data_IF_290179590986
#
_entry.id   IF_290179590986
#
_cell.length_a   1.000
_cell.length_b   1.000
_cell.length_c   1.000
_cell.angle_alpha   90.00
_cell.angle_beta   90.00
_cell.angle_gamma   90.00
#
_symmetry.space_group_name_H-M   'P 1'
#
loop_
_entity.id
_entity.type
_entity.pdbx_description
1 polymer ?
#
# COMPACT_ATOMS: atom_id res chain seq x y z
N UNK A 1 -10.37 58.91 18.20
CA UNK A 1 -11.65 59.67 18.28
C UNK A 1 -11.16 59.08 19.97
N UNK A 2 -10.70 59.84 20.68
CA UNK A 2 -11.33 60.65 22.10
C UNK A 2 -12.67 60.37 22.23
N UNK A 3 -13.49 60.38 23.39
CA UNK A 3 -13.05 60.46 24.85
C UNK A 3 -13.96 59.98 25.66
N UNK A 4 -13.73 59.50 26.35
CA UNK A 4 -13.81 59.58 27.85
C UNK A 4 -15.49 59.90 28.52
N UNK A 5 -15.30 59.39 30.05
CA UNK A 5 -15.90 59.33 31.45
C UNK A 5 -16.57 58.41 31.89
N UNK A 6 -16.26 57.86 32.87
CA UNK A 6 -16.17 58.17 34.52
C UNK A 6 -17.40 57.51 35.24
N UNK A 7 -17.29 56.76 36.39
CA UNK A 7 -16.69 57.34 37.68
C UNK A 7 -17.64 56.12 38.63
N UNK A 8 -17.16 55.55 39.60
CA UNK A 8 -15.69 55.57 40.31
C UNK A 8 -15.96 54.16 41.90
N UNK A 9 -15.58 53.85 42.50
CA UNK A 9 -14.79 53.63 43.63
C UNK A 9 -15.60 52.83 44.50
N UNK A 10 -15.45 52.09 45.48
CA UNK A 10 -14.34 52.25 45.93
C UNK A 10 -13.94 50.74 46.88
N UNK A 11 -12.40 50.38 47.16
CA UNK A 11 -11.66 49.53 48.37
C UNK A 11 -11.95 48.34 49.19
N UNK A 12 -11.03 47.34 48.82
CA UNK A 12 -9.81 47.72 50.42
C UNK A 12 -9.17 46.77 49.50
N UNK A 13 -7.74 47.63 49.92
CA UNK A 13 -6.22 46.99 49.49
C UNK A 13 -5.40 46.11 50.51
N UNK A 14 -4.75 45.37 50.01
CA UNK A 14 -3.42 45.28 50.84
C UNK A 14 -2.57 46.41 50.58
N UNK A 15 -1.28 46.23 51.53
CA UNK A 15 0.33 46.07 51.36
C UNK A 15 0.98 45.67 51.60
N UNK A 16 2.18 45.02 51.42
CA UNK A 16 3.79 45.14 51.24
C UNK A 16 4.45 46.28 51.84
N UNK A 17 5.38 45.99 52.83
CA UNK A 17 6.16 46.92 53.21
C UNK A 17 7.86 46.15 53.80
N UNK A 18 9.03 46.28 53.34
CA UNK A 18 10.09 46.58 53.83
C UNK A 18 10.69 46.50 54.55
N UNK A 19 11.82 45.59 54.69
CA UNK A 19 13.16 45.46 55.12
C UNK A 19 13.95 47.33 55.24
N UNK A 20 14.36 47.21 56.58
CA UNK A 20 15.48 48.50 56.36
C UNK A 20 16.42 48.14 57.29
N UNK A 21 17.65 48.13 56.94
CA UNK A 21 19.17 48.09 57.71
C UNK A 21 19.68 49.63 57.85
N UNK A 22 20.24 50.09 59.09
CA UNK A 22 20.97 51.33 59.06
C UNK A 22 21.91 51.03 60.12
N UNK A 23 23.17 51.63 59.87
CA UNK A 23 24.93 52.62 60.83
C UNK A 23 24.22 53.55 60.91
N UNK A 24 24.58 54.28 61.70
CA UNK A 24 26.32 54.37 61.87
C UNK A 24 26.59 55.24 63.43
N UNK A 25 28.07 54.27 64.04
CA UNK A 25 28.48 55.66 64.92
C UNK A 25 28.47 56.19 66.02
N UNK A 26 29.04 56.67 67.15
CA UNK A 26 29.70 58.09 67.40
C UNK A 26 29.45 58.18 69.08
N UNK A 27 30.56 58.03 69.49
CA UNK A 27 31.17 58.88 70.41
C UNK A 27 31.07 58.72 72.60
N UNK A 28 31.86 58.08 72.68
CA UNK A 28 32.40 58.27 74.76
C UNK A 28 31.99 59.59 75.14
N UNK A 29 31.76 60.48 76.30
CA UNK A 29 32.27 61.07 77.23
C UNK A 29 31.60 60.68 78.94
N UNK A 30 32.39 60.47 79.26
CA UNK A 30 33.02 60.89 80.57
C UNK A 30 31.94 61.35 81.83
N UNK A 31 32.32 60.95 82.53
CA UNK A 31 32.74 61.39 84.41
C UNK A 31 32.49 60.31 85.57
N UNK A 32 33.51 60.02 86.15
CA UNK A 32 35.02 60.04 86.73
C UNK A 32 33.79 60.70 88.48
N UNK A 33 33.96 60.01 89.67
CA UNK A 33 34.03 60.84 90.28
C UNK A 33 35.45 60.23 91.58
N UNK A 34 36.00 60.99 91.09
CA UNK A 34 37.93 61.60 91.54
C UNK A 34 37.16 61.87 93.15
N UNK A 35 37.68 61.12 93.81
CA UNK A 35 38.53 61.78 95.24
C UNK A 35 39.59 61.71 95.31
N UNK A 36 40.71 62.63 95.13
CA UNK A 36 41.78 62.27 95.49
C UNK A 36 42.16 63.00 97.11
N UNK A 37 43.26 62.57 97.45
CA UNK A 37 44.68 63.11 98.58
C UNK A 37 44.21 64.26 98.94
N UNK A 38 44.91 64.60 100.15
CA UNK A 38 45.95 65.10 100.97
C UNK A 38 46.84 64.33 101.64
N UNK A 39 47.89 64.70 101.99
CA UNK A 39 49.27 63.86 102.86
C UNK A 39 48.74 64.69 104.53
N UNK A 40 48.94 63.77 105.37
CA UNK A 40 50.02 63.27 106.46
C UNK A 40 50.12 62.56 107.36
N UNK A 41 51.11 62.73 108.19
CA UNK A 41 52.09 62.20 108.91
C UNK A 41 51.24 60.92 109.68
N UNK A 42 51.49 59.57 109.59
CA UNK A 42 52.08 58.79 110.73
C UNK A 42 50.53 58.87 111.67
N UNK A 43 50.12 57.56 112.03
CA UNK A 43 50.22 56.20 112.79
C UNK A 43 49.51 55.40 112.54
N UNK A 44 50.28 54.18 113.25
CA UNK A 44 49.21 52.65 113.41
C UNK A 44 48.56 52.76 113.88
N UNK A 45 46.99 52.08 113.58
CA UNK A 45 46.01 51.50 114.02
C UNK A 45 45.54 50.53 113.97
N UNK A 46 46.17 49.63 114.28
CA UNK A 46 46.07 47.73 114.35
C UNK A 46 44.54 47.39 113.59
N UNK A 47 44.38 46.06 113.16
CA UNK A 47 44.27 45.39 112.64
C UNK A 47 42.42 45.26 113.46
N UNK A 48 41.61 45.67 112.69
CA UNK A 48 40.18 46.24 113.17
C UNK A 48 39.24 44.54 112.62
N UNK A 49 39.67 43.50 112.06
CA UNK A 49 39.36 42.44 111.74
C UNK A 49 37.88 41.97 112.62
N UNK A 50 36.64 41.90 111.82
CA UNK A 50 35.46 41.67 112.98
C UNK A 50 35.86 40.07 113.17
N UNK A 51 36.05 39.45 113.93
CA UNK A 51 36.10 37.43 114.15
C UNK A 51 34.80 37.51 114.29
N UNK A 52 34.74 35.84 113.71
CA UNK A 52 33.55 35.24 113.84
C UNK A 52 33.25 34.59 115.39
N UNK A 53 32.08 35.14 115.93
CA UNK A 53 31.94 34.59 117.42
C UNK A 53 31.08 33.45 117.07
N UNK A 54 30.47 32.87 118.33
CA UNK A 54 29.80 32.01 118.62
C UNK A 54 28.72 32.58 118.52
N UNK A 55 27.43 32.13 117.40
CA UNK A 55 26.24 32.48 116.92
C UNK A 55 26.34 33.32 115.74
N UNK A 56 27.65 33.94 115.41
CA UNK A 56 27.09 35.07 114.48
C UNK A 56 26.31 34.31 113.21
N UNK A 57 26.38 33.08 112.74
CA UNK A 57 25.75 32.93 111.42
C UNK A 57 24.71 31.72 111.94
N UNK A 58 23.69 30.90 111.09
CA UNK A 58 22.78 29.95 111.38
C UNK A 58 23.21 28.61 111.07
N UNK A 59 22.24 27.98 111.74
CA UNK A 59 22.88 26.60 111.81
C UNK A 59 23.41 26.11 110.13
N UNK A 60 24.60 25.31 109.73
CA UNK A 60 24.51 24.67 108.65
C UNK A 60 25.41 25.97 107.78
N UNK A 61 25.67 26.85 108.52
CA UNK A 61 26.42 27.72 107.76
C UNK A 61 28.08 28.18 108.85
N UNK A 62 28.97 28.19 107.39
CA UNK A 62 30.58 29.03 107.80
C UNK A 62 30.49 30.40 107.65
N UNK A 63 31.22 31.15 108.70
CA UNK A 63 31.69 32.44 109.60
C UNK A 63 32.33 32.88 108.50
N UNK A 64 32.41 33.82 107.68
CA UNK A 64 33.79 34.31 107.02
C UNK A 64 34.53 35.48 107.55
N UNK A 65 35.61 35.96 107.97
CA UNK A 65 35.87 36.95 108.42
C UNK A 65 35.80 38.23 107.58
N UNK A 66 35.25 39.12 107.53
CA UNK A 66 35.10 40.00 106.96
C UNK A 66 35.37 41.91 107.29
N UNK A 67 36.22 42.03 105.92
CA UNK A 67 36.86 43.63 106.75
C UNK A 67 35.78 44.94 107.06
N UNK A 68 34.67 44.54 107.03
CA UNK A 68 33.15 45.73 107.40
C UNK A 68 32.18 44.18 108.75
N UNK A 69 31.93 44.26 108.32
CA UNK A 69 31.08 42.70 108.68
C UNK A 69 31.45 41.60 108.76
N UNK A 70 30.86 40.33 109.43
CA UNK A 70 31.10 38.75 109.24
C UNK A 70 29.95 38.57 107.93
N UNK A 71 31.00 37.61 107.28
CA UNK A 71 29.70 37.14 106.11
C UNK A 71 29.08 35.93 105.94
N UNK A 72 28.38 35.49 106.33
CA UNK A 72 27.85 34.22 106.65
C UNK A 72 27.65 33.41 105.32
N UNK A 73 28.20 32.11 105.07
CA UNK A 73 27.86 31.65 103.58
C UNK A 73 27.48 29.59 104.16
N UNK A 74 26.40 29.91 103.54
CA UNK A 74 26.14 28.00 104.02
C UNK A 74 27.64 27.13 103.66
N UNK A 75 27.82 25.97 104.81
CA UNK A 75 28.68 24.77 104.16
C UNK A 75 28.30 24.22 102.79
N UNK A 76 29.22 23.52 102.25
CA UNK A 76 28.79 22.91 100.71
C UNK A 76 28.14 21.52 101.41
N UNK A 77 26.85 21.46 100.18
CA UNK A 77 25.94 20.83 100.50
C UNK A 77 24.44 21.27 101.49
N UNK A 78 24.92 22.65 101.80
CA UNK A 78 23.70 23.43 101.85
C UNK A 78 23.23 24.28 101.70
N UNK A 79 21.77 25.23 102.01
CA UNK A 79 21.64 26.41 100.85
C UNK A 79 20.44 26.73 101.89
N UNK A 80 19.97 27.95 101.27
CA UNK A 80 19.06 28.72 102.10
C UNK A 80 19.62 30.33 102.90
N UNK A 81 19.09 30.45 103.62
CA UNK A 81 19.36 31.98 104.31
C UNK A 81 20.97 31.64 105.63
N UNK A 82 21.96 32.10 105.15
CA UNK A 82 22.89 31.80 106.05
C UNK A 82 23.23 32.28 107.34
N UNK A 83 22.07 33.59 107.08
CA UNK A 83 22.49 34.07 108.81
C UNK A 83 21.36 33.57 109.61
N UNK A 84 19.94 33.10 109.04
CA UNK A 84 19.83 32.07 109.78
C UNK A 84 19.39 30.88 110.25
N UNK A 85 19.24 30.11 109.11
CA UNK A 85 19.42 28.19 108.79
C UNK A 85 19.68 28.24 107.14
N UNK A 86 20.95 27.17 107.56
CA UNK A 86 21.26 26.84 105.98
C UNK A 86 20.52 25.22 106.10
N UNK A 87 19.78 25.09 105.25
CA UNK A 87 18.92 23.46 105.13
C UNK A 87 20.38 22.51 104.53
N UNK A 88 20.72 21.24 104.90
CA UNK A 88 21.17 20.53 103.90
C UNK A 88 20.23 20.30 102.14
N UNK A 89 21.13 20.44 101.36
CA UNK A 89 20.25 20.19 100.24
C UNK A 89 20.50 19.04 99.42
N UNK A 90 20.26 18.31 98.46
CA UNK A 90 20.61 16.92 97.50
C UNK A 90 21.41 17.44 96.42
N UNK A 91 21.13 18.54 95.76
CA UNK A 91 22.21 18.72 94.67
C UNK A 91 21.93 20.31 94.33
N UNK A 92 23.39 20.56 93.65
CA UNK A 92 23.29 22.31 93.33
C UNK A 92 23.21 22.31 91.49
N UNK A 93 23.51 21.12 91.22
CA UNK A 93 24.08 21.18 89.91
C UNK A 93 23.51 19.42 89.35
N UNK A 94 23.12 18.80 88.18
CA UNK A 94 22.10 17.41 87.72
C UNK A 94 23.58 16.42 87.92
N UNK A 95 25.17 17.04 87.43
CA UNK A 95 25.97 15.95 87.72
C UNK A 95 25.97 15.51 89.06
N UNK A 96 25.25 15.70 89.95
CA UNK A 96 25.36 15.59 91.18
C UNK A 96 23.97 14.40 91.80
N UNK A 97 23.61 14.60 90.96
CA UNK A 97 22.09 13.69 90.71
C UNK A 97 22.36 11.90 89.85
N UNK A 98 22.05 10.77 90.12
CA UNK A 98 22.00 9.98 89.23
C UNK A 98 21.84 10.70 87.30
N UNK A 99 22.31 9.80 86.56
CA UNK A 99 21.73 9.72 85.23
C UNK A 99 20.71 10.03 85.36
N UNK A 100 19.71 9.55 85.79
CA UNK A 100 17.88 9.28 85.44
C UNK A 100 17.69 10.60 86.19
N UNK A 101 18.29 11.50 86.98
CA UNK A 101 17.61 12.29 87.91
C UNK A 101 18.14 13.63 87.54
N UNK A 102 17.49 14.84 87.95
CA UNK A 102 17.66 16.62 86.96
C UNK A 102 17.42 17.03 88.43
N UNK A 103 18.20 17.75 88.96
CA UNK A 103 18.31 18.91 90.34
C UNK A 103 17.08 19.76 90.03
N UNK A 104 16.27 20.00 90.39
CA UNK A 104 15.30 20.86 90.50
C UNK A 104 14.85 21.11 92.35
N UNK A 105 14.55 22.54 92.45
CA UNK A 105 14.88 23.02 93.20
C UNK A 105 15.56 22.21 94.51
N UNK A 106 17.07 22.02 94.19
CA UNK A 106 17.77 21.56 95.70
C UNK A 106 17.77 20.35 95.82
N UNK A 107 16.87 19.33 94.89
CA UNK A 107 16.45 17.97 95.02
C UNK A 107 16.57 16.90 93.92
N UNK A 108 16.81 15.87 93.89
CA UNK A 108 17.26 15.09 92.58
C UNK A 108 15.81 14.37 92.34
N UNK A 109 15.01 15.35 91.14
CA UNK A 109 13.75 14.37 91.00
C UNK A 109 14.41 13.98 89.70
N UNK A 110 12.96 12.59 89.58
CA UNK A 110 12.94 12.44 88.45
C UNK A 110 12.15 13.34 87.01
N UNK A 111 13.12 13.67 86.28
CA UNK A 111 12.14 14.56 85.25
C UNK A 111 11.15 14.22 84.24
N UNK A 112 10.98 12.93 84.19
CA UNK A 112 9.99 11.97 83.32
C UNK A 112 8.70 12.21 84.32
N UNK A 113 8.80 12.84 85.43
CA UNK A 113 7.48 12.38 86.14
C UNK A 113 6.16 13.89 85.61
N UNK A 114 5.27 13.45 85.06
CA UNK A 114 4.78 14.69 84.63
C UNK A 114 4.82 15.46 83.92
N UNK A 115 5.89 14.73 82.75
CA UNK A 115 6.56 15.84 81.55
C UNK A 115 6.33 15.35 80.01
N UNK A 116 5.86 13.76 80.43
CA UNK A 116 5.48 13.23 79.20
C UNK A 116 3.91 13.03 79.20
N UNK A 117 3.27 13.13 77.56
CA UNK A 117 1.84 12.76 77.25
C UNK A 117 1.50 11.75 77.82
N UNK A 118 0.19 11.27 77.89
CA UNK A 118 -0.72 10.12 78.21
C UNK A 118 -0.11 8.93 77.14
N UNK A 119 0.61 7.77 77.40
CA UNK A 119 0.93 6.72 76.94
C UNK A 119 2.40 7.00 75.73
N UNK A 120 2.90 8.29 76.51
CA UNK A 120 4.54 8.30 75.69
C UNK A 120 5.30 7.47 76.46
N UNK A 121 6.08 7.41 75.95
CA UNK A 121 7.54 6.24 76.94
C UNK A 121 8.32 7.72 77.28
N UNK A 122 8.88 7.62 78.01
CA UNK A 122 9.63 9.03 78.89
C UNK A 122 11.12 8.14 79.15
N UNK A 123 12.15 8.68 78.34
CA UNK A 123 13.65 8.59 78.49
C UNK A 123 14.02 9.41 79.41
N UNK A 124 14.81 9.27 80.25
CA UNK A 124 16.33 10.51 80.71
C UNK A 124 17.47 10.42 79.73
N UNK A 125 17.56 11.16 79.06
CA UNK A 125 19.03 11.96 78.22
C UNK A 125 19.89 12.88 78.82
N UNK A 126 20.65 12.73 79.73
CA UNK A 126 21.72 13.65 79.93
C UNK A 126 20.87 14.71 81.43
N UNK A 127 19.80 14.13 81.81
CA UNK A 127 19.62 14.56 82.89
C UNK A 127 18.07 15.55 82.45
N UNK A 128 17.74 15.33 80.65
CA UNK A 128 16.64 15.71 80.50
C UNK A 128 15.58 14.92 79.99
N UNK A 129 14.65 14.84 80.12
CA UNK A 129 13.40 13.85 79.87
C UNK A 129 13.19 14.31 78.41
N UNK A 130 13.20 12.57 77.24
CA UNK A 130 12.97 12.58 76.08
C UNK A 130 11.85 11.60 76.08
N UNK A 131 10.44 12.41 75.28
CA UNK A 131 9.50 11.94 75.41
C UNK A 131 9.37 10.99 73.65
N UNK A 132 8.94 10.18 73.52
CA UNK A 132 8.50 9.74 72.44
C UNK A 132 7.36 8.46 72.55
N UNK A 133 6.58 8.46 71.11
CA UNK A 133 5.67 7.35 70.83
C UNK A 133 6.17 6.31 70.86
N UNK A 134 5.65 5.25 71.69
CA UNK A 134 6.32 3.81 71.66
C UNK A 134 5.92 3.25 70.21
N UNK A 135 6.55 1.90 69.74
CA UNK A 135 5.83 1.28 68.54
C UNK A 135 4.68 1.16 68.24
N UNK A 136 4.22 1.24 66.75
CA UNK A 136 2.40 1.26 66.85
C UNK A 136 1.24 2.26 67.44
N UNK A 137 2.33 3.30 68.46
CA UNK A 137 1.62 4.57 68.61
C UNK A 137 1.91 6.16 67.72
N UNK A 138 0.87 7.07 67.53
CA UNK A 138 1.23 8.11 66.89
C UNK A 138 0.53 9.83 67.39
N UNK A 139 1.03 10.42 67.26
CA UNK A 139 0.78 11.46 68.26
C UNK A 139 1.42 12.81 68.56
N UNK A 140 1.38 13.80 69.67
CA UNK A 140 2.41 14.15 69.93
C UNK A 140 2.87 13.47 71.21
N UNK A 141 4.53 13.52 71.67
CA UNK A 141 4.71 12.57 72.75
C UNK A 141 4.62 13.79 74.13
N UNK A 142 4.68 14.79 73.65
CA UNK A 142 4.51 15.82 75.11
C UNK A 142 2.75 15.72 75.58
N UNK A 143 1.91 15.42 75.18
CA UNK A 143 0.83 15.64 75.23
C UNK A 143 -0.02 14.42 75.35
N UNK A 144 0.01 13.62 74.76
CA UNK A 144 -0.50 11.78 74.36
C UNK A 144 -0.41 11.31 72.66
N UNK A 145 0.16 10.36 73.29
CA UNK A 145 0.13 9.30 72.23
C UNK A 145 -0.74 8.23 72.52
N UNK A 146 -1.95 8.11 70.84
CA UNK A 146 -2.86 7.41 70.56
C UNK A 146 -2.14 5.73 69.39
N UNK A 147 -3.08 4.69 69.67
CA UNK A 147 -2.46 3.92 68.89
C UNK A 147 -2.61 3.85 67.24
N UNK A 148 -1.62 3.57 66.65
CA UNK A 148 -1.31 4.38 65.03
C UNK A 148 -2.84 3.90 64.06
N UNK A 149 -3.49 4.51 63.77
CA UNK A 149 -4.33 3.77 62.96
C UNK A 149 -3.45 3.69 61.61
N UNK A 150 -3.80 2.05 61.51
CA UNK A 150 -3.17 1.86 59.72
C UNK A 150 -3.63 2.77 58.55
N UNK A 151 -4.77 3.10 58.72
CA UNK A 151 -5.30 4.33 57.68
C UNK A 151 -5.30 5.36 57.86
N UNK A 152 -4.60 6.13 58.98
CA UNK A 152 -4.31 7.70 59.05
C UNK A 152 -3.97 7.79 57.64
N UNK A 153 -2.37 8.03 56.84
CA UNK A 153 -1.99 8.09 56.05
C UNK A 153 -3.21 8.46 54.41
N UNK A 154 -4.84 7.90 54.60
CA UNK A 154 -5.59 8.51 53.51
C UNK A 154 -6.83 9.15 54.62
N UNK A 155 -6.62 9.63 55.52
CA UNK A 155 -7.73 10.38 56.34
C UNK A 155 -7.00 11.33 56.65
N UNK A 156 -7.13 12.35 56.05
CA UNK A 156 -8.55 12.99 55.04
C UNK A 156 -7.37 12.51 53.23
N UNK A 157 -7.82 12.07 52.24
CA UNK A 157 -7.76 11.51 51.42
C UNK A 157 -6.60 12.34 50.42
N UNK A 158 -5.22 12.27 50.70
CA UNK A 158 -4.44 13.22 50.04
C UNK A 158 -4.63 13.02 48.11
N UNK A 159 -5.20 11.95 47.74
CA UNK A 159 -5.49 11.53 46.52
C UNK A 159 -6.64 12.65 45.74
N UNK A 160 -5.95 13.08 44.36
CA UNK A 160 -7.21 13.48 43.78
C UNK A 160 -8.59 12.90 43.47
N UNK A 161 -9.39 13.51 42.74
CA UNK A 161 -10.67 13.03 42.37
C UNK A 161 -10.81 11.56 41.41
N UNK A 162 -11.80 10.93 41.51
CA UNK A 162 -11.78 9.43 41.01
C UNK A 162 -10.77 8.52 41.31
N UNK A 163 -9.87 8.43 42.21
CA UNK A 163 -8.70 7.57 42.79
C UNK A 163 -9.28 6.78 43.77
N UNK A 164 -8.66 5.84 44.01
CA UNK A 164 -8.49 4.86 45.07
C UNK A 164 -7.06 5.04 45.84
N UNK A 165 -7.27 5.60 47.32
CA UNK A 165 -6.15 5.59 48.38
C UNK A 165 -6.38 4.46 49.21
N UNK A 166 -4.81 3.85 48.87
CA UNK A 166 -4.12 2.49 49.74
C UNK A 166 -3.01 2.91 50.76
N UNK A 167 -2.74 2.14 51.60
CA UNK A 167 -1.81 2.51 52.65
C UNK A 167 -0.56 1.19 52.18
N UNK A 168 0.84 1.42 51.76
CA UNK A 168 1.98 0.69 51.38
C UNK A 168 3.07 1.77 52.56
N UNK A 169 3.55 0.52 52.95
CA UNK A 169 4.81 1.24 54.19
C UNK A 169 4.66 2.71 54.84
N UNK A 170 3.47 2.62 55.33
CA UNK A 170 2.62 3.66 56.06
C UNK A 170 3.00 5.03 55.39
N UNK A 171 2.74 5.26 54.20
CA UNK A 171 2.26 6.27 53.89
C UNK A 171 1.17 5.81 52.23
N UNK A 172 0.48 6.92 52.08
CA UNK A 172 -0.79 7.21 51.31
C UNK A 172 -0.12 6.58 49.70
N UNK A 173 -0.66 5.74 48.93
CA UNK A 173 -0.22 5.23 47.72
C UNK A 173 -2.06 5.75 46.60
N UNK A 174 -2.03 6.63 45.94
CA UNK A 174 -2.99 6.89 44.89
C UNK A 174 -2.84 5.89 43.83
N UNK A 175 -3.89 5.12 43.24
CA UNK A 175 -4.31 5.08 41.93
C UNK A 175 -5.39 4.96 41.69
N UNK A 176 -5.56 5.27 40.15
CA UNK A 176 -6.83 5.94 39.43
C UNK A 176 -7.81 4.22 39.55
N UNK A 177 -9.01 4.86 39.63
CA UNK A 177 -9.79 4.00 39.75
C UNK A 177 -10.27 2.93 38.15
N UNK A 178 -10.70 1.47 37.88
CA UNK A 178 -10.32 0.90 36.98
C UNK A 178 -11.34 2.01 35.62
N UNK A 179 -10.76 2.28 34.65
CA UNK A 179 -11.41 2.99 33.78
C UNK A 179 -10.80 4.35 33.92
N UNK A 180 -10.22 4.98 34.74
CA UNK A 180 -9.83 6.34 34.30
C UNK A 180 -8.47 6.31 34.27
N UNK A 181 -7.97 7.19 34.02
CA UNK A 181 -6.36 7.44 33.02
C UNK A 181 -6.07 9.06 33.44
N UNK A 182 -5.09 9.17 34.06
CA UNK A 182 -4.25 10.66 34.71
C UNK A 182 -3.09 10.42 35.80
N UNK A 183 -3.04 11.68 36.69
CA UNK A 183 -1.92 11.73 37.54
C UNK A 183 -2.81 11.24 38.78
N UNK A 184 -2.52 10.15 39.70
CA UNK A 184 -3.95 10.07 41.04
C UNK A 184 -3.50 11.55 41.96
N UNK A 185 -2.28 11.82 41.91
CA UNK A 185 -2.39 12.73 43.04
C UNK A 185 -3.10 14.23 42.69
N UNK A 186 -3.14 14.39 41.16
CA UNK A 186 -4.16 15.58 40.81
C UNK A 186 -5.56 15.33 40.79
N UNK A 187 -5.81 14.01 40.15
CA UNK A 187 -7.14 13.40 40.37
C UNK A 187 -7.05 12.27 38.68
N UNK A 188 -7.96 11.49 38.47
CA UNK A 188 -7.81 10.93 37.24
C UNK A 188 -9.17 11.30 36.44
N UNK A 189 -9.39 11.40 35.30
CA UNK A 189 -10.64 11.38 33.90
C UNK A 189 -10.99 10.57 33.49
N UNK A 190 -12.10 9.89 32.64
CA UNK A 190 -11.79 8.78 31.73
C UNK A 190 -11.21 9.49 30.22
N UNK A 191 -11.03 8.57 29.28
CA UNK A 191 -10.29 8.75 28.17
C UNK A 191 -10.66 9.48 27.80
N UNK A 192 -12.34 9.91 27.52
CA UNK A 192 -12.62 10.65 26.47
C UNK A 192 -14.17 11.29 27.25
N UNK A 193 -14.79 12.57 27.15
CA UNK A 193 -15.84 12.65 28.00
C UNK A 193 -16.68 13.43 25.92
N UNK A 194 -16.17 13.58 25.51
CA UNK A 194 -16.44 14.03 24.31
C UNK A 194 -15.79 13.43 22.79
N UNK A 195 -16.20 13.51 22.00
CA UNK A 195 -15.99 13.15 20.97
C UNK A 195 -14.50 13.98 19.97
N UNK A 196 -14.18 14.90 20.73
CA UNK A 196 -13.21 16.09 20.08
C UNK A 196 -12.12 15.60 21.12
N UNK A 197 -12.45 14.93 22.19
CA UNK A 197 -11.18 14.24 23.09
C UNK A 197 -10.46 12.94 22.31
N UNK A 198 -10.94 12.68 21.62
CA UNK A 198 -10.45 11.81 20.82
C UNK A 198 -9.98 11.83 19.26
N UNK A 199 -8.60 11.17 18.76
CA UNK A 199 -8.11 11.22 17.59
C UNK A 199 -9.38 11.50 16.23
N UNK A 200 -9.27 12.03 14.86
CA UNK A 200 -9.93 12.09 14.55
C UNK A 200 -10.35 11.48 13.50
N UNK A 201 -10.17 10.04 14.20
CA UNK A 201 -10.93 8.43 13.70
C UNK A 201 -11.02 7.50 14.55
N UNK A 202 -11.93 8.44 15.83
CA UNK A 202 -12.20 7.68 16.96
C UNK A 202 -13.36 8.99 17.57
N UNK A 203 -14.22 7.75 18.73
CA UNK A 203 -15.66 8.62 18.19
C UNK A 203 -15.47 8.34 20.55
N UNK A 204 -16.08 9.21 20.77
CA UNK A 204 -16.12 8.66 22.78
C UNK A 204 -17.18 7.70 22.90
N UNK A 205 -16.70 6.68 22.91
CA UNK A 205 -18.02 5.28 23.13
C UNK A 205 -17.78 4.95 24.41
N UNK A 206 -18.67 4.84 25.84
CA UNK A 206 -18.56 4.26 27.11
C UNK A 206 -16.93 5.03 27.51
N UNK A 207 -17.02 6.29 27.77
CA UNK A 207 -15.68 7.03 28.00
C UNK A 207 -14.47 6.24 27.37
N UNK A 208 -14.67 5.76 26.61
CA UNK A 208 -13.00 5.23 25.58
C UNK A 208 -13.46 5.92 23.99
N UNK A 209 -12.47 6.00 23.58
CA UNK A 209 -12.32 6.44 22.06
C UNK A 209 -12.20 4.98 21.54
N UNK A 210 -13.01 4.97 20.56
CA UNK A 210 -13.37 3.57 19.78
C UNK A 210 -13.50 4.51 18.46
N UNK A 211 -13.20 3.45 17.11
CA UNK A 211 -13.16 3.55 15.99
C UNK A 211 -14.98 3.65 15.70
N UNK A 212 -15.99 4.86 15.13
CA UNK A 212 -17.55 4.77 15.10
C UNK A 212 -17.60 3.52 13.60
N UNK A 213 -16.61 2.82 12.97
CA UNK A 213 -17.17 2.21 12.20
C UNK A 213 -17.86 0.81 12.14
N UNK A 214 -17.93 0.34 13.31
CA UNK A 214 -18.93 -0.05 14.15
C UNK A 214 -20.65 0.23 13.79
N UNK A 215 -20.47 1.80 13.92
CA UNK A 215 -22.21 1.87 13.38
C UNK A 215 -22.53 2.01 11.71
N UNK A 216 -21.71 1.42 11.09
CA UNK A 216 -22.28 1.00 10.02
C UNK A 216 -22.94 -0.20 9.81
N UNK A 217 -24.03 -0.48 8.89
CA UNK A 217 -25.28 -1.32 8.52
C UNK A 217 -24.24 -2.91 8.38
N UNK A 218 -25.08 -3.63 8.42
CA UNK A 218 -24.92 -4.78 7.50
C UNK A 218 -24.35 -4.62 6.70
N UNK A 219 -23.43 -5.56 5.88
CA UNK A 219 -22.88 -5.81 4.70
C UNK A 219 -22.61 -4.48 4.35
N UNK A 220 -22.40 -3.29 5.35
CA UNK A 220 -21.78 -1.98 4.43
C UNK A 220 -20.22 -1.80 4.67
N UNK A 221 -19.97 -1.44 4.20
CA UNK A 221 -17.91 -1.09 4.27
C UNK A 221 -17.88 0.06 5.07
N UNK A 222 -17.28 0.94 5.95
CA UNK A 222 -16.69 1.77 6.78
C UNK A 222 -15.79 2.24 5.77
N UNK A 223 -15.95 3.16 4.88
CA UNK A 223 -14.85 4.38 3.84
C UNK A 223 -13.79 4.47 4.09
N UNK A 224 -14.26 5.86 5.12
CA UNK A 224 -13.64 6.76 6.02
C UNK A 224 -14.21 6.89 7.40
N UNK A 225 -13.47 7.38 8.50
CA UNK A 225 -14.09 8.13 9.73
C UNK A 225 -14.02 9.71 9.14
N UNK A 226 -14.68 10.75 9.12
CA UNK A 226 -15.20 11.78 9.08
C UNK A 226 -15.68 12.70 10.25
N UNK A 227 -15.03 13.72 10.87
CA UNK A 227 -15.50 14.75 12.36
C UNK A 227 -15.99 13.46 13.20
N UNK A 228 -14.99 12.39 13.58
CA UNK A 228 -15.66 11.58 14.55
C UNK A 228 -16.90 10.62 13.79
N UNK A 229 -17.37 10.37 13.07
CA UNK A 229 -18.75 9.80 12.34
C UNK A 229 -18.10 8.83 11.26
N UNK A 230 -18.54 7.56 11.26
CA UNK A 230 -18.26 6.60 10.29
C UNK A 230 -19.09 7.16 9.02
N UNK A 231 -18.24 6.36 8.02
CA UNK A 231 -18.51 7.40 6.47
C UNK A 231 -18.94 5.91 5.71
N UNK A 232 -20.38 5.55 5.78
CA UNK A 232 -20.29 4.29 5.32
C UNK A 232 -21.32 3.97 3.55
N UNK A 233 -20.54 3.19 3.26
CA UNK A 233 -20.81 2.62 1.76
C UNK A 233 -21.44 1.80 1.65
N UNK A 234 -22.09 1.08 1.13
CA UNK A 234 -22.65 -0.55 0.29
C UNK A 234 -21.17 -0.93 -0.89
N UNK A 235 -20.74 -1.78 -1.02
CA UNK A 235 -20.10 -2.50 -1.46
C UNK A 235 -20.58 -2.62 -3.08
N UNK A 236 -20.20 -3.03 -3.83
CA UNK A 236 -20.26 -3.20 -5.15
C UNK A 236 -21.31 -4.40 -5.60
N UNK A 237 -22.40 -4.12 -5.87
CA UNK A 237 -23.58 -5.51 -6.44
C UNK A 237 -24.25 -5.13 -4.63
N UNK A 238 -23.85 -4.31 -3.84
CA UNK A 238 -24.94 -3.79 -2.74
C UNK A 238 -26.19 -2.63 -2.93
N UNK A 239 -27.42 -2.83 -2.28
CA UNK A 239 -28.38 -1.43 -2.65
C UNK A 239 -28.77 -1.95 -1.14
N UNK A 240 -29.13 -0.64 -0.53
CA UNK A 240 -29.91 -0.02 0.71
C UNK A 240 -29.47 1.54 1.35
N UNK A 241 -29.66 1.22 2.60
CA UNK A 241 -28.74 2.29 3.24
C UNK A 241 -27.39 1.85 3.93
N UNK A 242 -26.69 2.48 3.88
CA UNK A 242 -25.25 1.74 4.13
C UNK A 242 -24.89 2.04 5.63
N UNK A 243 -26.02 2.50 6.31
CA UNK A 243 -25.86 2.47 7.77
C UNK A 243 -27.04 1.92 8.67
N UNK A 244 -27.54 1.61 7.65
CA UNK A 244 -28.90 0.30 8.12
C UNK A 244 -28.38 -1.27 7.66
N UNK A 245 -28.50 -1.32 6.64
CA UNK A 245 -28.26 -2.37 5.86
C UNK A 245 -27.80 -2.39 4.28
N UNK A 246 -27.26 -2.84 3.51
CA UNK A 246 -27.31 -3.11 2.56
C UNK A 246 -27.76 -5.07 2.44
N UNK A 247 -27.84 -4.62 1.27
CA UNK A 247 -28.76 -6.26 0.83
C UNK A 247 -28.04 -6.40 -1.43
N UNK A 248 -27.37 -7.50 -1.47
CA UNK A 248 -27.27 -7.63 -2.69
C UNK A 248 -28.46 -7.79 -3.80
N UNK A 249 -27.93 -7.18 -4.45
CA UNK A 249 -28.90 -7.36 -6.42
C UNK A 249 -29.11 -8.58 -6.47
N UNK A 250 -28.56 -9.96 -6.29
CA UNK A 250 -29.02 -11.25 -6.81
C UNK A 250 -27.84 -11.88 -5.67
N UNK A 251 -28.07 -13.09 -5.13
CA UNK A 251 -27.31 -14.52 -4.94
C UNK A 251 -27.17 -15.29 -5.79
N UNK A 252 -28.29 -15.35 -6.71
CA UNK A 252 -28.49 -16.44 -7.78
C UNK A 252 -28.69 -15.65 -9.31
N UNK A 253 -28.06 -16.25 -10.31
CA UNK A 253 -29.04 -15.82 -11.62
C UNK A 253 -30.37 -15.55 -11.75
N UNK A 254 -31.19 -16.95 -11.32
CA UNK A 254 -32.25 -16.67 -11.04
C UNK A 254 -33.29 -15.54 -10.89
N UNK A 255 -32.40 -14.65 -10.06
CA UNK A 255 -32.97 -13.41 -9.35
C UNK A 255 -32.82 -12.49 -10.68
N UNK A 256 -31.65 -12.29 -11.30
CA UNK A 256 -31.61 -11.32 -12.22
C UNK A 256 -32.88 -11.22 -13.40
N UNK A 257 -32.81 -10.38 -14.35
CA UNK A 257 -33.75 -9.45 -15.33
C UNK A 257 -33.07 -10.58 -16.61
N UNK A 258 -34.14 -10.72 -17.60
CA UNK A 258 -33.40 -10.87 -18.74
C UNK A 258 -32.48 -10.69 -19.56
N UNK A 259 -32.28 -8.97 -19.72
CA UNK A 259 -31.28 -8.02 -19.99
C UNK A 259 -30.01 -7.98 -19.19
N UNK A 260 -29.62 -8.99 -18.29
CA UNK A 260 -28.86 -8.45 -17.67
C UNK A 260 -28.83 -10.33 -16.65
N UNK A 261 -28.69 -11.36 -17.21
CA UNK A 261 -29.07 -12.43 -17.11
C UNK A 261 -27.80 -13.23 -15.75
N UNK A 262 -26.64 -12.41 -15.53
CA UNK A 262 -25.93 -13.66 -14.65
C UNK A 262 -25.76 -12.45 -13.72
N UNK A 263 -25.45 -13.38 -12.05
CA UNK A 263 -25.28 -12.42 -10.80
C UNK A 263 -23.80 -12.82 -10.93
N UNK A 264 -23.29 -11.74 -10.93
CA UNK A 264 -21.36 -11.73 -10.55
C UNK A 264 -21.20 -10.69 -9.64
N UNK A 265 -20.78 -11.21 -8.42
CA UNK A 265 -20.22 -10.10 -7.42
C UNK A 265 -21.50 -9.65 -6.98
N UNK A 266 -22.64 -10.02 -6.78
CA UNK A 266 -23.88 -10.46 -5.84
C UNK A 266 -25.10 -8.78 -7.21
N UNK A 267 -24.51 -8.33 -8.29
CA UNK A 267 -24.73 -7.62 -9.56
C UNK A 267 -25.33 -8.31 -10.26
N UNK A 268 -26.46 -7.98 -10.84
CA UNK A 268 -26.62 -8.77 -12.02
C UNK A 268 -26.37 -8.00 -13.36
N UNK A 269 -25.81 -8.48 -14.10
CA UNK A 269 -24.54 -8.11 -14.94
C UNK A 269 -25.01 -8.78 -16.16
N UNK A 270 -25.10 -8.15 -17.37
CA UNK A 270 -24.89 -8.28 -18.82
C UNK A 270 -23.53 -9.13 -19.07
N UNK A 271 -23.37 -10.59 -19.78
CA UNK A 271 -22.60 -11.09 -20.21
C UNK A 271 -21.91 -10.45 -21.38
N UNK A 272 -22.79 -9.83 -22.08
CA UNK A 272 -22.37 -8.99 -23.56
C UNK A 272 -21.50 -7.76 -23.54
N UNK A 273 -21.98 -7.08 -22.32
CA UNK A 273 -21.03 -5.81 -22.61
C UNK A 273 -20.10 -5.85 -22.09
N UNK A 274 -19.04 -5.26 -23.00
CA UNK A 274 -17.50 -5.78 -23.87
C UNK A 274 -16.87 -6.79 -23.89
N UNK A 275 -17.87 -7.30 -24.19
CA UNK A 275 -17.52 -8.86 -24.86
C UNK A 275 -17.22 -9.13 -26.31
N UNK A 276 -17.76 -8.49 -26.77
CA UNK A 276 -17.57 -8.59 -28.56
C UNK A 276 -17.15 -7.15 -28.84
N UNK A 277 -16.50 -7.76 -29.96
CA UNK A 277 -15.70 -6.76 -30.93
C UNK A 277 -16.52 -5.72 -31.55
N UNK A 278 -16.01 -4.67 -31.85
CA UNK A 278 -16.86 -3.43 -32.59
C UNK A 278 -17.68 -3.64 -33.74
N UNK A 279 -18.63 -3.51 -33.83
CA UNK A 279 -19.99 -4.15 -34.76
C UNK A 279 -20.35 -5.36 -34.82
N UNK A 280 -19.48 -6.01 -33.98
CA UNK A 280 -19.92 -7.69 -34.05
C UNK A 280 -21.50 -7.43 -33.06
N UNK A 281 -22.41 -8.40 -33.48
CA UNK A 281 -23.68 -9.12 -32.75
C UNK A 281 -23.19 -10.25 -31.32
N UNK A 282 -23.82 -9.76 -30.18
CA UNK A 282 -23.64 -10.74 -29.10
C UNK A 282 -24.97 -11.13 -29.04
N UNK A 283 -24.85 -12.68 -28.59
CA UNK A 283 -26.13 -13.27 -28.60
C UNK A 283 -25.20 -14.32 -27.13
N UNK A 284 -26.41 -15.06 -26.31
CA UNK A 284 -25.97 -15.55 -25.49
C UNK A 284 -26.42 -17.25 -25.10
N UNK A 285 -25.65 -18.04 -25.21
CA UNK A 285 -25.72 -19.26 -25.27
C UNK A 285 -25.43 -19.81 -23.20
N UNK A 286 -26.98 -19.57 -23.07
CA UNK A 286 -26.96 -19.63 -21.36
C UNK A 286 -25.95 -17.98 -20.58
N UNK A 287 -25.00 -18.44 -20.35
CA UNK A 287 -24.62 -17.13 -19.72
C UNK A 287 -23.25 -16.73 -20.46
N UNK A 288 -22.68 -17.27 -21.45
CA UNK A 288 -21.53 -17.26 -21.84
C UNK A 288 -21.99 -16.57 -23.20
N UNK A 289 -21.77 -15.27 -23.44
CA UNK A 289 -21.63 -14.54 -24.40
C UNK A 289 -20.79 -14.84 -25.59
N UNK A 290 -21.86 -15.24 -26.93
CA UNK A 290 -21.27 -15.77 -28.48
C UNK A 290 -20.97 -14.25 -29.08
N UNK A 291 -20.09 -14.45 -29.63
CA UNK A 291 -19.58 -12.62 -31.11
C UNK A 291 -20.07 -13.32 -32.18
N UNK A 292 -20.93 -12.52 -33.10
CA UNK A 292 -20.43 -13.18 -34.30
C UNK A 292 -20.91 -12.00 -35.36
N UNK A 293 -20.46 -11.69 -36.39
CA UNK A 293 -20.37 -10.18 -37.29
C UNK A 293 -21.92 -10.37 -38.30
N UNK A 294 -22.53 -9.65 -38.57
CA UNK A 294 -23.57 -9.29 -39.08
C UNK A 294 -23.53 -9.80 -40.38
N UNK A 295 -25.20 -10.00 -40.67
CA UNK A 295 -24.48 -9.94 -42.39
C UNK A 295 -24.16 -8.92 -43.32
N UNK A 296 -23.53 -9.62 -44.15
CA UNK A 296 -22.65 -8.75 -45.08
C UNK A 296 -21.32 -8.15 -44.07
N UNK A 297 -20.96 -8.88 -43.24
CA UNK A 297 -19.79 -8.11 -42.57
C UNK A 297 -18.82 -9.14 -42.49
N UNK A 298 -17.51 -9.35 -42.13
CA UNK A 298 -16.20 -10.03 -42.14
C UNK A 298 -15.53 -9.64 -41.36
N UNK A 299 -14.53 -10.62 -40.85
CA UNK A 299 -13.16 -9.92 -39.83
C UNK A 299 -13.69 -10.83 -38.48
N UNK A 300 -12.71 -10.34 -37.19
CA UNK A 300 -12.56 -11.18 -36.15
C UNK A 300 -14.44 -10.85 -35.18
N UNK A 301 -15.09 -11.20 -34.87
CA UNK A 301 -16.54 -11.01 -34.14
C UNK A 301 -15.77 -10.39 -32.43
N UNK A 302 -14.74 -10.74 -31.73
CA UNK A 302 -14.29 -10.79 -30.69
C UNK A 302 -13.16 -9.23 -30.29
N UNK A 303 -12.96 -8.28 -31.82
CA UNK A 303 -11.91 -7.54 -32.32
C UNK A 303 -13.12 -6.70 -32.88
N UNK A 304 -13.27 -6.93 -34.28
CA UNK A 304 -14.46 -5.74 -35.12
C UNK A 304 -14.27 -6.07 -36.39
N UNK A 305 -15.43 -6.36 -36.60
CA UNK A 305 -16.12 -6.78 -37.73
C UNK A 305 -16.30 -5.35 -38.89
N UNK A 306 -15.63 -5.77 -40.23
CA UNK A 306 -15.68 -4.49 -41.04
C UNK A 306 -16.30 -5.30 -41.95
N UNK A 307 -16.92 -4.36 -42.93
CA UNK A 307 -18.13 -4.39 -44.20
C UNK A 307 -17.54 -5.08 -45.52
N UNK A 308 -18.30 -6.33 -45.59
CA UNK A 308 -17.59 -7.47 -46.83
C UNK A 308 -17.20 -6.68 -47.82
N UNK A 309 -15.82 -6.82 -48.40
CA UNK A 309 -15.52 -6.42 -49.67
C UNK A 309 -15.26 -7.30 -50.38
N UNK A 310 -15.49 -7.29 -51.93
CA UNK A 310 -15.01 -7.97 -53.28
C UNK A 310 -13.65 -9.14 -52.97
N UNK A 311 -13.18 -8.48 -52.25
CA UNK A 311 -11.64 -9.04 -52.31
C UNK A 311 -11.75 -10.39 -51.06
N UNK A 312 -12.62 -10.58 -49.95
CA UNK A 312 -13.00 -11.38 -49.13
C UNK A 312 -13.68 -12.56 -49.71
N UNK A 313 -14.74 -12.37 -50.61
CA UNK A 313 -14.48 -13.94 -51.30
C UNK A 313 -12.94 -14.91 -51.51
N UNK A 314 -12.06 -14.05 -51.90
CA UNK A 314 -10.79 -14.85 -52.14
C UNK A 314 -10.30 -15.04 -50.54
N UNK A 315 -10.62 -14.77 -49.67
CA UNK A 315 -9.68 -14.64 -48.46
C UNK A 315 -10.67 -15.95 -47.10
N UNK A 316 -10.32 -17.01 -46.74
CA UNK A 316 -9.11 -17.49 -47.54
C UNK A 316 -9.70 -18.29 -49.05
N UNK A 317 -8.31 -18.52 -49.72
CA UNK A 317 -8.41 -18.69 -51.33
C UNK A 317 -9.41 -19.91 -50.93
N UNK A 318 -10.79 -20.01 -51.99
CA UNK A 318 -11.60 -21.17 -52.38
C UNK A 318 -11.24 -21.79 -53.39
N UNK A 319 -10.40 -21.76 -54.28
CA UNK A 319 -10.14 -22.12 -55.26
C UNK A 319 -9.26 -23.33 -54.39
N UNK A 320 -8.79 -24.52 -55.76
CA UNK A 320 -8.11 -25.70 -56.13
C UNK A 320 -6.90 -25.32 -55.66
N UNK A 321 -5.97 -26.22 -55.58
CA UNK A 321 -4.30 -26.13 -54.86
C UNK A 321 -4.10 -25.27 -56.80
N UNK A 322 -2.34 -24.51 -56.18
CA UNK A 322 -2.14 -23.59 -57.15
C UNK A 322 -3.06 -22.82 -58.23
N UNK A 323 -4.54 -22.68 -57.89
CA UNK A 323 -5.30 -21.74 -58.47
C UNK A 323 -5.47 -20.53 -58.05
N UNK A 324 -5.70 -19.70 -59.28
CA UNK A 324 -5.86 -17.76 -58.77
C UNK A 324 -7.08 -17.46 -58.44
N UNK A 325 -7.60 -16.96 -57.40
CA UNK A 325 -8.84 -16.63 -57.10
C UNK A 325 -8.81 -15.17 -57.21
N UNK A 326 -9.97 -14.64 -58.59
CA UNK A 326 -10.17 -13.24 -58.77
C UNK A 326 -11.73 -12.87 -58.39
N UNK A 327 -12.29 -11.69 -57.38
CA UNK A 327 -13.42 -11.87 -57.55
C UNK A 327 -14.08 -11.62 -58.70
N UNK A 328 -15.42 -11.84 -58.62
CA UNK A 328 -16.29 -11.95 -59.74
C UNK A 328 -17.76 -11.84 -59.48
N UNK A 329 -18.68 -12.24 -60.75
CA UNK A 329 -19.85 -12.44 -60.59
C UNK A 329 -20.54 -13.66 -61.37
N UNK A 330 -21.79 -13.68 -60.86
CA UNK A 330 -22.34 -15.48 -61.36
C UNK A 330 -23.40 -14.71 -62.54
N UNK A 331 -23.80 -15.61 -63.35
CA UNK A 331 -24.96 -14.95 -64.29
C UNK A 331 -26.13 -14.13 -63.66
N UNK A 332 -26.14 -14.22 -62.59
CA UNK A 332 -27.26 -13.44 -61.95
C UNK A 332 -27.15 -11.83 -61.50
N UNK A 333 -25.26 -11.93 -61.89
CA UNK A 333 -24.68 -10.69 -60.98
C UNK A 333 -24.29 -10.43 -60.06
N UNK A 334 -24.51 -12.31 -59.29
CA UNK A 334 -24.56 -11.73 -57.63
C UNK A 334 -22.74 -12.08 -57.30
N UNK A 335 -22.26 -11.54 -56.43
CA UNK A 335 -20.85 -11.53 -56.13
C UNK A 335 -20.12 -12.75 -56.17
N UNK A 336 -18.95 -13.18 -56.96
CA UNK A 336 -18.60 -15.22 -56.51
C UNK A 336 -16.76 -15.00 -56.48
N UNK A 337 -16.29 -15.68 -55.78
CA UNK A 337 -15.13 -16.13 -55.97
C UNK A 337 -15.16 -17.15 -57.64
N UNK A 338 -14.05 -16.39 -58.43
CA UNK A 338 -13.93 -16.81 -59.93
C UNK A 338 -12.06 -17.55 -59.65
N UNK A 339 -12.23 -18.61 -59.91
CA UNK A 339 -11.18 -19.57 -59.59
C UNK A 339 -10.19 -19.83 -61.50
N UNK A 340 -9.63 -19.64 -61.82
CA UNK A 340 -8.82 -19.57 -62.96
C UNK A 340 -6.89 -20.24 -62.37
N UNK A 341 -6.83 -21.07 -63.45
CA UNK A 341 -5.23 -21.59 -63.48
C UNK A 341 -4.61 -20.37 -64.72
N UNK A 342 -3.50 -20.10 -63.02
CA UNK A 342 -2.62 -19.37 -63.75
C UNK A 342 -1.58 -19.63 -64.83
N UNK A 343 -1.12 -18.60 -65.84
CA UNK A 343 -0.14 -19.11 -66.74
C UNK A 343 0.57 -19.94 -66.57
N UNK A 344 1.09 -21.06 -67.49
CA UNK A 344 1.58 -22.00 -67.12
C UNK A 344 0.99 -23.37 -66.50
N UNK A 345 -0.34 -23.20 -65.46
CA UNK A 345 -0.99 -24.53 -65.32
C UNK A 345 -2.25 -24.74 -66.15
N UNK A 346 -2.41 -26.03 -65.90
CA UNK A 346 -3.88 -26.31 -66.68
C UNK A 346 -4.50 -27.59 -65.64
N UNK A 347 -5.50 -27.99 -66.25
CA UNK A 347 -6.72 -28.37 -64.91
C UNK A 347 -7.84 -28.10 -64.96
N UNK A 348 -8.25 -28.38 -63.82
CA UNK A 348 -9.80 -28.08 -63.41
C UNK A 348 -9.35 -26.83 -62.22
N UNK A 349 -9.52 -25.58 -61.65
CA UNK A 349 -9.14 -24.48 -60.99
C UNK A 349 -9.80 -24.73 -59.80
N UNK A 350 -10.71 -25.33 -59.23
CA UNK A 350 -11.86 -25.85 -58.02
C UNK A 350 -11.23 -27.31 -57.11
N UNK A 351 -10.12 -27.48 -58.31
CA UNK A 351 -9.88 -29.33 -57.50
C UNK A 351 -8.05 -28.53 -57.58
N UNK A 352 -7.47 -28.75 -58.59
CA UNK A 352 -6.06 -28.24 -58.56
C UNK A 352 -5.65 -27.82 -60.11
N UNK A 353 -4.96 -27.19 -59.96
CA UNK A 353 -3.99 -26.60 -61.20
C UNK A 353 -2.62 -27.38 -61.30
N UNK A 354 -2.09 -27.86 -62.38
CA UNK A 354 -1.47 -28.63 -62.62
C UNK A 354 -0.02 -27.79 -63.49
N UNK A 355 1.10 -27.94 -63.35
CA UNK A 355 1.82 -27.48 -64.63
C UNK A 355 1.60 -27.97 -65.67
N UNK A 356 1.76 -26.98 -66.56
CA UNK A 356 1.92 -27.29 -67.61
C UNK A 356 3.20 -27.86 -68.77
N UNK A 357 3.16 -28.82 -69.41
CA UNK A 357 4.13 -29.41 -69.92
C UNK A 357 5.44 -28.60 -70.89
N UNK A 358 4.66 -27.51 -71.28
CA UNK A 358 5.51 -26.63 -72.24
C UNK A 358 4.54 -25.14 -72.05
N UNK A 359 5.42 -24.06 -72.53
CA UNK A 359 4.97 -22.51 -72.53
C UNK A 359 5.39 -21.78 -73.74
N UNK A 360 6.51 -22.53 -74.25
CA UNK A 360 6.82 -22.31 -76.23
C UNK A 360 6.79 -23.67 -76.62
N UNK A 361 6.66 -23.67 -78.28
CA UNK A 361 6.63 -24.76 -78.80
C UNK A 361 7.74 -25.35 -78.80
N UNK A 362 9.25 -24.60 -78.58
CA UNK A 362 10.87 -25.39 -78.70
C UNK A 362 10.85 -25.95 -77.53
N UNK A 363 9.73 -26.05 -76.95
CA UNK A 363 9.97 -26.94 -75.25
C UNK A 363 9.41 -28.59 -76.01
N UNK A 364 8.09 -28.65 -76.83
CA UNK A 364 7.99 -29.97 -77.20
C UNK A 364 9.19 -30.49 -78.31
N UNK A 365 8.75 -32.06 -78.53
CA UNK A 365 9.50 -32.18 -79.56
C UNK A 365 9.15 -31.92 -80.86
N UNK A 366 10.28 -31.81 -82.34
CA UNK A 366 9.80 -31.46 -83.18
C UNK A 366 8.62 -31.67 -84.44
N UNK A 367 8.01 -32.79 -83.93
CA UNK A 367 6.32 -33.25 -83.98
C UNK A 367 5.32 -33.13 -83.30
N UNK A 368 5.69 -32.12 -82.73
CA UNK A 368 4.59 -31.47 -81.53
C UNK A 368 4.64 -30.11 -81.37
N UNK A 369 2.97 -29.23 -80.79
CA UNK A 369 2.91 -28.38 -80.72
C UNK A 369 2.68 -27.65 -79.59
N UNK A 370 2.76 -26.70 -78.79
CA UNK A 370 2.69 -26.22 -77.38
C UNK A 370 1.43 -25.52 -77.33
N UNK A 371 0.33 -25.84 -77.19
CA UNK A 371 -0.84 -25.73 -77.35
C UNK A 371 -1.63 -25.56 -76.24
N UNK A 372 -2.50 -24.84 -75.27
CA UNK A 372 -2.97 -24.45 -74.04
C UNK A 372 -1.58 -25.23 -72.59
N UNK A 373 -0.43 -24.82 -73.06
CA UNK A 373 0.61 -25.60 -72.19
C UNK A 373 0.68 -27.00 -72.05
N UNK A 374 0.01 -27.99 -73.40
CA UNK A 374 -0.38 -29.39 -73.56
C UNK A 374 1.05 -29.12 -74.49
N UNK A 375 1.65 -30.21 -74.64
CA UNK A 375 2.51 -30.86 -76.27
C UNK A 375 1.86 -31.60 -76.94
N UNK A 376 1.10 -31.26 -78.02
CA UNK A 376 -0.02 -32.04 -78.38
C UNK A 376 0.04 -32.24 -80.44
N UNK A 377 0.11 -33.01 -80.55
CA UNK A 377 -0.01 -33.37 -82.06
C UNK A 377 -0.46 -31.93 -82.85
N UNK A 378 -0.25 -31.05 -83.79
CA UNK A 378 -0.78 -30.02 -84.20
C UNK A 378 -1.81 -31.05 -85.93
N UNK A 379 -1.71 -32.07 -86.18
CA UNK A 379 -2.44 -33.04 -86.74
C UNK A 379 -3.22 -33.68 -86.22
N UNK A 380 -3.48 -33.68 -84.48
CA UNK A 380 -4.36 -34.54 -83.99
C UNK A 380 -5.91 -33.63 -84.06
N UNK A 381 -7.16 -33.49 -84.97
CA UNK A 381 -7.60 -33.04 -85.00
C UNK A 381 -8.46 -33.01 -86.10
N UNK A 382 -9.83 -33.28 -86.44
CA UNK A 382 -10.41 -32.96 -88.10
C UNK A 382 -10.60 -31.96 -89.16
N UNK A 383 -9.93 -31.05 -88.53
CA UNK A 383 -10.06 -29.59 -89.43
C UNK A 383 -9.06 -29.01 -89.48
N UNK A 384 -7.51 -29.55 -89.83
CA UNK A 384 -6.79 -28.54 -89.90
C UNK A 384 -6.31 -28.98 -90.93
N UNK A 385 -6.29 -29.88 -92.09
CA UNK A 385 -6.12 -29.95 -93.56
C UNK A 385 -7.29 -29.73 -94.31
N UNK A 386 -7.83 -29.91 -95.52
CA UNK A 386 -8.50 -29.92 -96.46
C UNK A 386 -9.08 -31.41 -96.61
N UNK A 387 -10.15 -31.49 -97.19
CA UNK A 387 -10.62 -33.17 -97.34
C UNK A 387 -9.33 -34.14 -98.49
N UNK A 388 -9.44 -34.73 -98.03
CA UNK A 388 -8.40 -36.03 -98.57
C UNK A 388 -7.08 -35.41 -98.61
N UNK A 389 -6.30 -34.52 -97.65
CA UNK A 389 -4.98 -34.26 -97.59
C UNK A 389 -4.73 -35.43 -96.31
N UNK A 390 -3.36 -35.19 -96.69
CA UNK A 390 -2.53 -35.59 -95.70
C UNK A 390 -1.97 -34.55 -94.56
N UNK A 391 -2.16 -34.93 -92.74
CA UNK A 391 -1.29 -33.92 -92.31
C UNK A 391 -0.24 -34.39 -91.95
N UNK A 392 0.92 -33.95 -91.70
CA UNK A 392 2.29 -34.10 -91.32
C UNK A 392 2.84 -33.06 -90.16
N UNK A 393 3.31 -33.54 -88.68
CA UNK A 393 3.70 -32.51 -88.20
C UNK A 393 5.11 -32.27 -88.11
N UNK A 394 5.60 -31.13 -88.53
CA UNK A 394 6.95 -30.56 -89.03
C UNK A 394 7.22 -29.54 -88.16
N UNK A 395 8.63 -29.36 -87.71
CA UNK A 395 8.46 -28.10 -86.49
C UNK A 395 7.84 -27.51 -85.87
N UNK A 396 7.07 -27.91 -85.17
CA UNK A 396 5.53 -27.69 -84.73
C UNK A 396 4.95 -27.16 -85.28
N UNK A 397 4.76 -27.43 -86.48
CA UNK A 397 3.11 -27.22 -87.61
C UNK A 397 2.40 -27.98 -88.37
N UNK A 398 1.69 -28.38 -88.04
CA UNK A 398 0.49 -28.92 -89.42
C UNK A 398 0.56 -28.98 -90.71
N UNK A 399 1.85 -29.63 -91.40
CA UNK A 399 2.00 -29.22 -92.96
C UNK A 399 0.94 -30.21 -93.87
N UNK A 400 -0.02 -29.71 -94.23
CA UNK A 400 -0.76 -30.59 -95.01
C UNK A 400 -0.02 -30.59 -96.91
N UNK A 401 -0.35 -31.78 -96.92
CA UNK A 401 0.20 -32.53 -98.38
C UNK A 401 -0.86 -33.32 -99.15
N UNK A 402 -1.01 -33.09 -100.08
CA UNK A 402 -1.97 -34.27 -100.99
C UNK A 402 -1.01 -35.22 -101.46
N UNK A 403 -1.77 -36.30 -100.97
CA UNK A 403 -0.71 -37.61 -101.34
C UNK A 403 -0.80 -38.33 -102.75
N UNK A 404 0.08 -38.64 -102.86
CA UNK A 404 0.54 -39.00 -104.57
C UNK A 404 -0.80 -39.62 -105.62
N UNK A 405 -0.87 -38.54 -106.80
CA UNK A 405 -2.29 -39.11 -107.50
C UNK A 405 -3.54 -38.01 -106.98
N UNK A 406 -2.83 -37.28 -106.15
CA UNK A 406 -3.73 -35.95 -105.84
C UNK A 406 -3.45 -34.58 -105.79
N UNK A 407 -4.19 -33.83 -106.41
CA UNK A 407 -3.64 -32.63 -106.82
C UNK A 407 -5.16 -31.32 -106.62
N UNK A 408 -4.24 -30.26 -105.86
CA UNK A 408 -5.80 -29.48 -105.02
C UNK A 408 -4.64 -28.59 -104.37
N UNK A 409 -5.33 -27.37 -103.56
CA UNK A 409 -4.89 -27.13 -102.00
C UNK A 409 -4.66 -28.05 -100.88
N UNK A 410 -4.12 -28.29 -100.39
CA UNK A 410 -4.06 -29.23 -99.26
C UNK A 410 -4.71 -28.83 -98.11
N UNK A 411 -5.18 -27.33 -97.95
CA UNK A 411 -5.85 -26.85 -96.84
C UNK A 411 -7.11 -26.93 -96.95
N UNK A 412 -7.92 -26.59 -98.12
CA UNK A 412 -8.81 -26.81 -98.80
C UNK A 412 -9.74 -28.32 -99.07
N UNK A 413 -9.19 -28.94 -99.87
CA UNK A 413 -9.17 -30.12 -100.79
C UNK A 413 -8.49 -30.79 -101.88
N UNK A 414 -7.84 -32.03 -101.67
CA UNK A 414 -7.40 -32.83 -102.52
C UNK A 414 -7.95 -33.72 -103.27
N UNK A 415 -8.32 -33.32 -104.72
CA UNK A 415 -9.01 -34.19 -105.65
C UNK A 415 -8.05 -35.70 -106.26
N UNK A 416 -8.75 -36.46 -106.77
CA UNK A 416 -8.46 -37.18 -108.02
C UNK A 416 -8.18 -37.28 -109.17
N UNK A 417 -7.35 -37.06 -110.00
CA UNK A 417 -7.51 -36.88 -111.29
C UNK A 417 -5.77 -37.32 -112.35
N UNK A 418 -6.47 -38.10 -113.65
CA UNK A 418 -5.15 -38.77 -114.01
C UNK A 418 -4.09 -37.87 -114.64
N UNK A 419 -3.65 -36.50 -114.25
CA UNK A 419 -3.10 -35.06 -114.79
C UNK A 419 -2.84 -34.42 -113.88
N UNK A 420 -0.78 -34.24 -113.83
CA UNK A 420 -0.04 -34.00 -113.30
C UNK A 420 -0.32 -32.59 -113.04
N UNK A 421 -0.07 -32.04 -111.83
CA UNK A 421 0.82 -30.73 -111.93
C UNK A 421 0.57 -30.47 -110.51
N UNK A 422 2.04 -30.91 -109.97
CA UNK A 422 2.37 -30.59 -108.64
C UNK A 422 2.59 -29.23 -108.18
N UNK A 423 2.39 -28.57 -107.33
CA UNK A 423 2.52 -27.31 -107.06
C UNK A 423 2.93 -27.46 -105.23
N UNK A 424 3.56 -27.23 -104.87
CA UNK A 424 3.76 -26.96 -103.35
C UNK A 424 4.29 -25.81 -102.46
N UNK A 425 3.60 -25.06 -101.41
CA UNK A 425 4.00 -24.00 -100.82
C UNK A 425 3.79 -24.00 -99.23
N UNK A 426 4.42 -23.58 -98.85
CA UNK A 426 4.71 -24.14 -97.18
C UNK A 426 4.22 -22.42 -96.63
N UNK A 427 3.91 -22.74 -94.97
CA UNK A 427 3.21 -21.99 -94.11
C UNK A 427 3.49 -22.33 -92.52
N UNK A 428 3.57 -21.12 -92.09
CA UNK A 428 4.05 -20.79 -90.43
C UNK A 428 2.59 -20.27 -89.64
N UNK A 429 2.46 -21.79 -88.96
CA UNK A 429 1.34 -20.80 -87.54
C UNK A 429 1.87 -20.08 -86.70
N UNK A 430 0.72 -19.19 -86.70
CA UNK A 430 1.00 -17.71 -84.82
C UNK A 430 0.14 -18.90 -83.96
N UNK A 431 0.77 -18.65 -83.03
CA UNK A 431 0.04 -19.06 -81.62
C UNK A 431 -1.47 -18.27 -81.22
N UNK A 432 -2.31 -17.97 -81.65
CA UNK A 432 -3.59 -17.65 -81.80
C UNK A 432 -4.61 -18.45 -82.54
N UNK A 433 -4.15 -18.91 -83.36
CA UNK A 433 -5.10 -19.50 -84.43
C UNK A 433 -5.25 -18.80 -85.63
N UNK A 434 -4.88 -17.94 -86.00
CA UNK A 434 -5.39 -17.34 -87.71
C UNK A 434 -4.20 -17.02 -88.22
N UNK A 435 -4.79 -16.98 -89.81
CA UNK A 435 -3.93 -17.21 -90.97
C UNK A 435 -3.64 -15.80 -91.87
N UNK A 436 -2.26 -16.13 -92.13
CA UNK A 436 -2.16 -14.83 -92.82
C UNK A 436 -0.98 -15.09 -94.40
N UNK A 437 -1.14 -14.63 -95.46
CA UNK A 437 -0.53 -15.35 -96.57
C UNK A 437 0.72 -14.48 -97.35
N UNK A 438 1.95 -14.80 -97.01
CA UNK A 438 3.22 -14.49 -98.05
C UNK A 438 3.47 -15.29 -99.39
N UNK A 439 3.54 -14.22 -100.45
CA UNK A 439 3.69 -15.09 -102.08
C UNK A 439 5.00 -14.56 -102.18
N UNK A 440 6.11 -15.73 -102.87
CA UNK A 440 6.80 -15.19 -103.69
C UNK A 440 6.81 -15.94 -104.83
N UNK A 441 7.14 -16.14 -105.77
CA UNK A 441 7.28 -16.62 -107.35
C UNK A 441 8.74 -16.79 -108.17
N UNK A 442 9.06 -17.87 -108.26
CA UNK A 442 9.97 -18.07 -109.29
C UNK A 442 9.42 -18.91 -110.78
N UNK A 443 9.65 -18.85 -112.25
CA UNK A 443 8.97 -19.32 -113.23
C UNK A 443 9.53 -20.80 -113.89
N UNK A 444 8.79 -21.52 -114.79
CA UNK A 444 8.88 -22.36 -114.91
C UNK A 444 10.28 -22.92 -116.37
N UNK A 445 10.94 -23.97 -116.49
CA UNK A 445 11.50 -23.84 -117.50
C UNK A 445 10.85 -25.41 -118.46
N UNK A 446 9.89 -25.03 -119.43
CA UNK A 446 9.68 -25.95 -120.14
C UNK A 446 10.83 -27.06 -121.09
N UNK A 447 11.12 -27.93 -121.11
CA UNK A 447 11.91 -28.89 -122.47
C UNK A 447 11.27 -30.07 -122.42
N UNK A 448 11.13 -30.67 -123.72
CA UNK A 448 10.07 -31.72 -123.96
C UNK A 448 11.29 -33.35 -124.35
N UNK A 449 10.59 -34.37 -124.35
CA UNK A 449 10.47 -35.43 -124.05
C UNK A 449 11.60 -35.85 -125.57
N UNK A 450 12.09 -36.69 -125.70
CA UNK A 450 13.24 -37.01 -126.88
C UNK A 450 13.39 -38.65 -126.32
N UNK A 451 12.80 -39.71 -126.59
CA UNK A 451 12.72 -41.25 -126.31
C UNK A 451 14.30 -41.61 -127.19
N UNK A 452 15.45 -42.55 -125.92
CA UNK A 452 15.74 -43.29 -126.15
C UNK A 452 16.24 -44.51 -125.79
N UNK A 453 16.49 -45.76 -126.11
CA UNK A 453 16.44 -47.31 -125.27
C UNK A 453 17.88 -47.24 -124.65
N UNK A 454 17.16 -48.60 -123.66
CA UNK A 454 18.25 -50.02 -123.79
C UNK A 454 19.26 -49.85 -122.36
N UNK A 455 18.49 -51.09 -121.97
CA UNK A 455 19.50 -51.59 -120.89
C UNK A 455 20.61 -51.99 -119.63
N UNK A 456 19.64 -52.42 -118.81
CA UNK A 456 19.89 -53.78 -118.00
C UNK A 456 21.58 -53.06 -116.56
N UNK A 457 21.35 -53.43 -115.52
CA UNK A 457 22.44 -54.09 -114.72
C UNK A 457 21.75 -54.62 -113.57
N UNK A 458 22.20 -55.84 -112.75
CA UNK A 458 21.89 -56.29 -111.81
C UNK A 458 22.62 -55.93 -110.30
N UNK A 459 22.66 -56.11 -109.20
CA UNK A 459 22.90 -56.73 -107.95
C UNK A 459 22.22 -56.02 -107.03
N UNK A 460 21.09 -56.80 -106.36
CA UNK A 460 21.39 -57.96 -105.13
C UNK A 460 21.68 -57.42 -103.79
N UNK A 461 20.93 -56.92 -103.12
CA UNK A 461 21.01 -57.01 -101.34
C UNK A 461 21.23 -58.20 -100.89
N UNK A 462 22.44 -58.16 -99.82
CA UNK A 462 22.71 -59.22 -99.02
C UNK A 462 22.73 -58.04 -97.38
N UNK A 463 21.24 -59.32 -97.26
CA UNK A 463 21.10 -58.41 -95.53
C UNK A 463 21.79 -59.06 -94.31
N UNK A 464 22.52 -59.39 -93.35
CA UNK A 464 22.62 -60.04 -92.32
C UNK A 464 21.69 -60.02 -91.28
N UNK A 465 21.10 -61.10 -91.18
CA UNK A 465 20.25 -61.41 -89.85
C UNK A 465 21.51 -62.03 -88.19
N UNK A 466 21.15 -61.36 -87.20
CA UNK A 466 21.23 -62.03 -86.37
C UNK A 466 20.74 -60.99 -84.75
N UNK A 467 19.41 -61.74 -84.50
CA UNK A 467 18.93 -62.77 -83.09
C UNK A 467 19.60 -61.92 -81.90
N UNK A 468 18.76 -61.78 -81.28
CA UNK A 468 17.72 -62.13 -80.25
C UNK A 468 19.00 -62.78 -78.86
N UNK A 469 19.23 -62.48 -77.94
CA UNK A 469 19.02 -63.35 -76.66
C UNK A 469 18.65 -62.07 -75.35
#
# INVERSE_FOLDING_TARGET
MFYVCEMAQTLMLAPLVLLVLGTVDGQRYYNNYLGRNLYEHGRSISDNLVRCGPHTCGVGAHCIHGAVRPVCACLPGYSGDALSTCVKIECVDNSECRSTQTCVNQHCVDPCVGTCGTNANCDVRNHVPVCSCPPGYTGTPFSSCRVADPEEPCHPSPCGANTQCHVANNQAICTCIPGYKGSPLVGCRHECDSDGDCPTTQSCRDFKCASPCSDCGLNADCETVAAHRAVCKCPRGYFGDPYRACTAECTSDAECPSYKPACLYNACVDPCINACGVNAECHLRGLTPVCSCPRNMTGDPFTYCRPFEARDLCEPNPCGVNAKCTPGHDRTGAERPVCTCPSGYIGNALVNCERGECELDSQCADHLACVGYNCVDPCLGNSQCGSGAVCMARRHLAVCTCPNGRHGDALINCYNTESVVATGRYYRFKRNGNFTTEESEIPAAVTEVKTESAQLEKKKSTEPKKKEE
#
